data_IF_552546119951
#
_entry.id   IF_552546119951
#
_cell.length_a   1.000
_cell.length_b   1.000
_cell.length_c   1.000
_cell.angle_alpha   90.00
_cell.angle_beta   90.00
_cell.angle_gamma   90.00
#
_symmetry.space_group_name_H-M   'P 1'
#
loop_
_entity.id
_entity.type
_entity.pdbx_description
1 polymer ?
#
# COMPACT_ATOMS: atom_id res chain seq x y z
N UNK A 1 10.21 2.34 27.61
CA UNK A 1 10.88 0.51 26.60
C UNK A 1 9.91 1.26 25.07
N UNK A 2 8.52 1.19 25.56
CA UNK A 2 8.30 1.01 24.14
C UNK A 2 7.99 2.32 23.34
N UNK A 3 8.16 3.72 23.32
CA UNK A 3 8.68 4.56 22.67
C UNK A 3 10.50 4.36 22.16
N UNK A 4 11.01 3.81 22.42
CA UNK A 4 12.65 3.49 22.36
C UNK A 4 12.53 2.74 21.36
N UNK A 5 11.22 1.30 21.21
CA UNK A 5 11.55 -0.25 20.37
C UNK A 5 10.72 0.59 19.31
N UNK A 6 9.36 1.42 19.26
CA UNK A 6 8.79 2.28 18.64
C UNK A 6 9.73 3.09 17.30
N UNK A 7 10.42 4.09 18.11
CA UNK A 7 11.42 4.81 17.34
C UNK A 7 12.34 3.81 16.65
N UNK A 8 13.15 2.60 17.24
CA UNK A 8 14.05 1.87 16.63
C UNK A 8 13.03 1.15 15.88
N UNK A 9 12.14 0.74 15.61
CA UNK A 9 11.42 0.03 14.50
C UNK A 9 10.86 1.07 13.37
N UNK A 10 10.55 2.57 13.04
CA UNK A 10 10.61 3.47 12.62
C UNK A 10 12.14 3.69 11.61
N UNK A 11 13.20 3.84 12.52
CA UNK A 11 14.42 4.51 12.11
C UNK A 11 15.06 2.95 11.08
N UNK A 12 14.75 1.83 11.23
CA UNK A 12 14.61 0.95 10.51
C UNK A 12 14.29 -0.02 9.44
N UNK A 13 12.45 0.99 9.68
CA UNK A 13 11.48 -0.54 8.89
C UNK A 13 11.95 -0.44 7.05
N UNK A 14 12.89 0.42 6.62
CA UNK A 14 13.12 0.09 5.63
C UNK A 14 13.97 -1.25 5.31
N UNK A 15 14.39 -2.11 6.22
CA UNK A 15 15.38 -2.98 6.53
C UNK A 15 14.62 -3.99 6.94
N UNK A 16 13.85 -3.82 8.54
CA UNK A 16 13.24 -4.63 9.11
C UNK A 16 12.46 -5.49 8.05
N UNK A 17 11.17 -4.73 6.98
CA UNK A 17 9.98 -5.48 6.07
C UNK A 17 10.74 -6.36 5.23
N UNK A 18 12.16 -5.99 4.08
CA UNK A 18 12.86 -6.68 3.77
C UNK A 18 13.54 -8.26 4.54
N UNK A 19 14.04 -8.14 5.74
CA UNK A 19 13.88 -9.39 6.58
C UNK A 19 13.36 -9.88 7.18
N UNK A 20 11.81 -9.22 7.22
CA UNK A 20 10.85 -10.30 7.93
C UNK A 20 10.15 -11.19 6.37
N UNK A 21 10.45 -10.23 5.46
CA UNK A 21 10.15 -11.43 4.04
C UNK A 21 11.37 -12.46 3.70
N UNK A 22 12.41 -11.87 4.25
CA UNK A 22 13.45 -13.08 4.12
C UNK A 22 13.62 -13.89 5.02
N UNK A 23 13.51 -13.90 6.39
CA UNK A 23 12.87 -14.59 7.25
C UNK A 23 11.71 -15.91 6.94
N UNK A 24 10.91 -15.20 6.85
CA UNK A 24 9.56 -16.06 6.10
C UNK A 24 9.62 -17.12 4.48
N UNK A 25 10.90 -16.80 3.92
CA UNK A 25 11.27 -17.37 2.42
C UNK A 25 12.26 -18.24 2.88
N UNK A 26 13.25 -18.10 4.51
CA UNK A 26 14.21 -18.61 5.04
C UNK A 26 13.56 -20.41 5.63
N UNK A 27 12.38 -19.83 6.43
CA UNK A 27 11.90 -20.56 7.45
C UNK A 27 10.29 -20.79 7.10
N UNK A 28 10.19 -21.41 5.86
CA UNK A 28 8.78 -20.94 5.34
C UNK A 28 7.61 -22.33 6.18
N UNK A 29 7.87 -22.73 6.93
CA UNK A 29 7.46 -24.37 7.42
C UNK A 29 6.50 -23.38 8.88
N UNK A 30 7.49 -22.77 9.45
CA UNK A 30 7.45 -21.96 10.33
C UNK A 30 6.41 -21.38 10.36
N UNK A 31 6.62 -19.95 9.62
CA UNK A 31 5.94 -18.84 8.75
C UNK A 31 4.71 -19.18 8.31
N UNK A 32 4.10 -20.59 7.88
CA UNK A 32 2.98 -20.51 7.58
C UNK A 32 2.06 -21.08 8.43
N UNK A 33 2.55 -21.11 9.53
CA UNK A 33 1.28 -21.34 10.85
C UNK A 33 1.09 -20.27 10.89
N UNK A 34 1.30 -18.99 10.92
CA UNK A 34 0.65 -17.57 10.88
C UNK A 34 -0.52 -17.57 10.12
N UNK A 35 -0.47 -17.93 9.06
CA UNK A 35 -1.22 -17.49 7.54
C UNK A 35 -2.56 -17.64 8.11
N UNK A 36 -3.20 -18.41 8.94
CA UNK A 36 -4.76 -18.73 9.63
C UNK A 36 -4.89 -17.08 10.72
N UNK A 37 -4.27 -16.93 10.39
CA UNK A 37 -4.64 -15.53 11.98
C UNK A 37 -4.29 -14.53 11.06
N UNK A 38 -3.30 -13.86 9.88
CA UNK A 38 -3.37 -13.13 8.98
C UNK A 38 -4.51 -11.70 8.93
N UNK A 39 -5.27 -12.48 8.28
CA UNK A 39 -6.70 -11.57 8.48
C UNK A 39 -7.06 -10.93 9.67
N UNK A 40 -7.26 -11.03 11.09
CA UNK A 40 -7.14 -11.10 12.34
C UNK A 40 -6.49 -9.63 12.39
N UNK A 41 -5.24 -10.35 12.27
CA UNK A 41 -4.35 -9.09 12.94
C UNK A 41 -3.93 -8.33 11.77
N UNK A 42 -4.27 -8.00 10.14
CA UNK A 42 -4.05 -7.28 9.70
C UNK A 42 -5.60 -6.35 10.05
N UNK A 43 -6.70 -6.86 10.46
CA UNK A 43 -7.82 -5.96 10.45
C UNK A 43 -7.70 -5.10 11.43
N UNK A 44 -6.81 -5.53 12.33
CA UNK A 44 -5.91 -4.90 14.07
C UNK A 44 -5.10 -4.13 13.41
N UNK A 45 -4.44 -3.85 12.68
CA UNK A 45 -3.19 -3.10 11.99
C UNK A 45 -4.11 -1.87 11.20
N UNK A 46 -5.25 -2.39 10.47
CA UNK A 46 -6.02 -1.28 9.56
C UNK A 46 -7.02 -0.41 10.51
N UNK A 47 -7.32 -0.88 11.81
CA UNK A 47 -8.00 -0.18 13.21
C UNK A 47 -7.40 0.75 13.52
N UNK A 48 -5.90 0.53 14.40
CA UNK A 48 -4.84 1.29 14.39
C UNK A 48 -4.36 2.51 13.60
N UNK A 49 -4.28 2.11 12.48
CA UNK A 49 -3.96 3.09 11.66
C UNK A 49 -5.16 3.80 11.65
N UNK A 50 -6.08 3.48 11.27
CA UNK A 50 -7.17 4.64 11.26
C UNK A 50 -7.47 5.48 12.69
N UNK A 51 -7.01 5.14 13.23
CA UNK A 51 -7.31 5.46 14.92
C UNK A 51 -6.70 7.30 14.63
N UNK A 52 -6.26 7.79 13.78
CA UNK A 52 -5.44 9.20 13.28
C UNK A 52 -6.45 9.58 12.36
N UNK A 53 -7.80 9.20 12.26
CA UNK A 53 -8.55 9.61 10.98
C UNK A 53 -9.68 10.06 11.62
N UNK A 54 -10.55 11.02 10.90
CA UNK A 54 -11.86 11.10 11.18
C UNK A 54 -12.88 12.42 10.09
N UNK A 55 -14.09 11.63 10.38
CA UNK A 55 -15.27 11.60 9.33
C UNK A 55 -14.77 13.30 8.76
N UNK A 56 -14.64 14.39 9.50
CA UNK A 56 -14.07 15.45 9.10
C UNK A 56 -13.33 16.09 8.05
N UNK A 57 -12.04 14.84 8.25
CA UNK A 57 -10.61 14.87 7.37
C UNK A 57 -11.37 14.54 5.94
N UNK A 58 -12.46 13.33 5.90
CA UNK A 58 -12.97 12.97 4.51
C UNK A 58 -13.52 14.34 3.78
N UNK A 59 -14.15 14.42 4.97
CA UNK A 59 -15.55 15.37 4.71
C UNK A 59 -14.78 17.12 3.80
N UNK A 60 -13.80 17.08 4.41
CA UNK A 60 -12.77 18.48 3.78
C UNK A 60 -12.46 18.31 2.47
N UNK A 61 -12.23 16.64 1.88
CA UNK A 61 -12.10 16.76 1.03
C UNK A 61 -12.99 17.12 -0.26
N UNK A 62 -13.78 16.93 -0.13
CA UNK A 62 -15.19 17.50 -1.01
C UNK A 62 -15.18 18.98 -0.85
N UNK A 63 -14.49 19.88 -0.14
CA UNK A 63 -13.80 21.31 -0.84
C UNK A 63 -13.20 21.80 -1.45
N UNK A 64 -12.36 20.42 -1.65
CA UNK A 64 -11.04 20.88 -2.82
C UNK A 64 -11.05 19.73 -3.74
N UNK A 65 -11.73 19.14 -4.33
CA UNK A 65 -11.98 17.69 -4.79
C UNK A 65 -10.96 17.42 -5.72
N UNK A 66 -10.75 18.36 -6.15
CA UNK A 66 -9.60 17.81 -7.54
C UNK A 66 -8.50 17.36 -7.45
N UNK A 67 -7.63 17.60 -6.60
CA UNK A 67 -6.34 16.46 -6.64
C UNK A 67 -6.69 15.58 -5.94
N UNK A 68 -7.28 15.43 -4.93
CA UNK A 68 -7.90 13.86 -4.27
C UNK A 68 -8.16 12.93 -5.98
N UNK A 69 -9.68 13.49 -7.12
CA UNK A 69 -9.64 12.73 -7.68
C UNK A 69 -8.98 12.43 -8.77
N UNK A 70 -8.02 13.55 -9.25
CA UNK A 70 -6.62 13.06 -9.79
C UNK A 70 -5.87 11.59 -9.62
N UNK A 71 -5.58 11.93 -8.29
CA UNK A 71 -4.57 11.17 -7.39
C UNK A 71 -5.61 9.77 -7.44
N UNK A 72 -6.73 9.18 -6.97
CA UNK A 72 -7.91 8.20 -7.10
C UNK A 72 -7.91 7.52 -8.79
N UNK A 73 -8.15 8.82 -9.50
CA UNK A 73 -7.79 7.83 -10.91
C UNK A 73 -6.26 7.65 -11.64
N UNK A 74 -5.34 8.43 -11.14
CA UNK A 74 -4.17 7.41 -11.32
C UNK A 74 -4.16 5.79 -10.35
N UNK A 75 -4.30 6.08 -9.48
CA UNK A 75 -4.15 5.06 -8.07
C UNK A 75 -4.73 3.66 -8.76
N UNK A 76 -6.32 4.07 -9.44
CA UNK A 76 -7.16 2.68 -9.63
C UNK A 76 -7.75 3.16 -11.02
N UNK A 77 -7.56 3.86 -11.89
CA UNK A 77 -7.63 3.22 -13.28
C UNK A 77 -5.47 2.74 -14.11
N UNK A 78 -5.10 4.15 -14.26
CA UNK A 78 -3.84 4.93 -15.05
C UNK A 78 -2.98 3.69 -14.74
N UNK A 79 -2.39 3.27 -13.60
CA UNK A 79 -1.59 2.21 -13.12
C UNK A 79 -2.25 0.95 -13.18
N UNK A 80 -3.25 0.69 -12.57
CA UNK A 80 -3.71 -0.93 -12.41
C UNK A 80 -3.58 -1.11 -13.97
N UNK A 81 -4.54 -0.82 -14.91
CA UNK A 81 -4.43 -0.46 -16.21
C UNK A 81 -2.95 -0.39 -16.72
N UNK A 82 -2.05 0.17 -16.91
CA UNK A 82 -0.67 0.21 -17.18
C UNK A 82 0.01 -1.45 -16.70
N UNK A 83 -0.30 -1.64 -15.48
CA UNK A 83 0.56 -2.74 -15.10
C UNK A 83 -0.38 -4.41 -15.70
N UNK A 84 -1.71 -3.80 -16.35
CA UNK A 84 -2.22 -4.78 -17.00
C UNK A 84 -1.25 -4.70 -18.13
N UNK A 85 -1.66 -3.56 -18.55
CA UNK A 85 -0.49 -3.73 -20.17
C UNK A 85 0.54 -4.08 -19.96
N UNK A 86 1.70 -4.01 -19.42
CA UNK A 86 2.78 -4.34 -19.27
C UNK A 86 2.80 -6.09 -18.95
N UNK A 87 1.54 -6.46 -18.33
CA UNK A 87 1.95 -7.41 -17.98
C UNK A 87 1.66 -8.35 -19.16
N UNK A 88 0.52 -8.12 -19.85
CA UNK A 88 0.24 -8.78 -21.07
C UNK A 88 0.92 -8.43 -22.14
N UNK A 89 2.18 -7.63 -22.29
CA UNK A 89 2.78 -7.52 -23.26
C UNK A 89 3.99 -7.98 -23.10
N UNK A 90 4.41 -8.43 -21.87
CA UNK A 90 5.67 -9.11 -21.25
C UNK A 90 5.97 -10.52 -20.83
N UNK A 91 4.59 -10.85 -20.14
CA UNK A 91 4.30 -12.43 -19.52
C UNK A 91 2.76 -12.76 -19.93
N UNK A 92 2.58 -12.65 -21.55
CA UNK A 92 1.06 -12.56 -22.34
C UNK A 92 0.52 -14.53 -22.13
N UNK A 93 1.68 -15.05 -21.68
CA UNK A 93 1.32 -16.67 -21.24
C UNK A 93 1.05 -17.36 -19.47
N UNK A 94 1.24 -16.33 -19.26
CA UNK A 94 0.89 -16.32 -17.57
C UNK A 94 -0.06 -15.48 -16.77
N UNK A 95 -1.29 -15.89 -16.81
CA UNK A 95 -2.16 -15.11 -15.84
C UNK A 95 -2.16 -14.62 -14.60
N UNK A 96 -1.21 -16.09 -13.45
CA UNK A 96 -0.91 -15.77 -12.36
C UNK A 96 -0.16 -14.55 -12.04
N UNK A 97 1.26 -14.75 -12.75
CA UNK A 97 1.81 -13.14 -12.49
C UNK A 97 1.21 -12.03 -13.38
N UNK A 98 0.52 -11.55 -14.43
CA UNK A 98 -0.26 -10.66 -14.64
C UNK A 98 -1.09 -10.54 -13.73
N UNK A 99 -2.11 -11.13 -12.50
CA UNK A 99 -3.26 -11.24 -11.97
C UNK A 99 -2.15 -10.56 -10.68
N UNK A 100 -0.83 -10.91 -9.87
CA UNK A 100 -0.07 -10.58 -9.11
C UNK A 100 0.00 -9.36 -9.58
N UNK A 101 1.00 -8.37 -10.72
CA UNK A 101 1.02 -7.94 -11.13
C UNK A 101 -0.14 -6.32 -10.97
N UNK A 102 -1.28 -6.82 -11.28
CA UNK A 102 -2.40 -5.83 -11.41
C UNK A 102 -3.02 -5.56 -9.88
N UNK A 103 -2.51 -6.79 -9.37
CA UNK A 103 -3.26 -6.93 -7.63
C UNK A 103 -2.15 -5.72 -6.57
N UNK A 104 -1.08 -6.26 -7.32
CA UNK A 104 0.06 -5.08 -6.65
C UNK A 104 -0.26 -3.57 -6.75
N UNK A 105 -0.93 -2.82 -7.91
CA UNK A 105 -1.38 -1.72 -7.91
C UNK A 105 -2.84 -1.55 -7.78
N UNK A 106 -3.31 -2.72 -8.12
CA UNK A 106 -5.11 -2.35 -7.19
C UNK A 106 -5.42 -1.79 -5.92
N UNK A 107 -3.94 -2.16 -5.12
CA UNK A 107 -4.06 -1.91 -3.66
C UNK A 107 -4.39 -0.65 -3.32
N UNK A 108 -4.91 -0.30 -2.02
CA UNK A 108 -5.09 0.97 -1.71
C UNK A 108 -3.94 1.60 -1.56
N UNK A 109 -3.83 3.17 -1.37
CA UNK A 109 -2.57 3.75 -0.70
C UNK A 109 -2.00 3.48 0.44
N UNK A 110 -1.00 3.59 0.72
CA UNK A 110 -0.39 3.04 1.48
C UNK A 110 -0.51 4.03 3.35
N UNK A 111 -0.82 3.37 3.78
CA UNK A 111 -0.95 4.74 5.41
C UNK A 111 0.70 4.91 5.75
N UNK A 112 1.81 4.32 5.62
CA UNK A 112 2.79 4.83 5.72
C UNK A 112 3.18 6.22 4.69
N UNK A 113 2.32 6.27 3.57
CA UNK A 113 3.28 7.76 2.73
C UNK A 113 2.95 8.53 3.47
N UNK A 114 1.92 8.88 4.65
CA UNK A 114 1.50 9.95 5.44
C UNK A 114 2.95 10.12 6.36
N UNK A 115 4.37 9.11 6.54
CA UNK A 115 5.01 9.04 7.12
C UNK A 115 5.90 10.32 6.06
N UNK A 116 5.91 9.80 5.45
CA UNK A 116 6.90 10.28 4.07
C UNK A 116 6.26 11.72 4.05
N UNK A 117 5.12 11.95 3.23
CA UNK A 117 4.12 13.65 3.37
C UNK A 117 4.67 14.27 4.16
N UNK A 118 4.83 13.63 5.54
CA UNK A 118 5.39 14.66 6.70
C UNK A 118 6.85 14.96 6.41
N UNK A 119 7.44 13.88 6.42
CA UNK A 119 9.19 14.27 6.28
C UNK A 119 9.47 15.06 4.75
N UNK A 120 8.46 15.44 3.62
CA UNK A 120 9.14 16.17 2.55
C UNK A 120 7.96 17.92 2.91
N UNK A 121 7.19 17.67 4.17
CA UNK A 121 6.36 18.90 3.95
C UNK A 121 5.61 19.04 3.15
N UNK A 122 5.05 17.81 2.87
CA UNK A 122 3.71 17.72 2.08
C UNK A 122 2.09 18.49 2.63
N UNK A 123 1.24 18.65 1.53
CA UNK A 123 -0.28 18.19 2.40
C UNK A 123 -0.76 17.42 3.47
N UNK A 124 -0.66 17.09 4.60
CA UNK A 124 -0.93 16.35 5.44
C UNK A 124 -2.74 15.31 5.27
N UNK A 125 -3.30 16.36 5.69
CA UNK A 125 -4.81 16.69 5.18
C UNK A 125 -5.44 16.34 3.84
N UNK A 126 -4.89 16.35 3.25
CA UNK A 126 -4.88 15.65 1.66
C UNK A 126 -4.73 14.10 1.43
N UNK A 127 -3.59 13.86 1.84
CA UNK A 127 -2.81 12.43 2.03
C UNK A 127 -3.61 11.83 3.05
N UNK A 128 -3.88 12.25 4.34
CA UNK A 128 -4.81 11.20 5.32
C UNK A 128 -6.17 11.26 4.33
N UNK A 129 -7.08 12.27 3.93
CA UNK A 129 -8.47 11.47 2.74
C UNK A 129 -8.09 10.97 2.04
N UNK A 130 -7.58 10.95 1.51
CA UNK A 130 -6.54 9.82 0.55
C UNK A 130 -6.71 8.09 1.07
N UNK A 131 -5.86 8.00 1.72
CA UNK A 131 -5.62 7.41 2.30
C UNK A 131 -7.15 6.28 3.39
N UNK A 132 -7.91 7.36 3.80
CA UNK A 132 -9.27 7.06 4.45
C UNK A 132 -10.16 6.39 3.41
N UNK A 133 -10.19 7.63 2.43
CA UNK A 133 -11.17 7.05 1.38
C UNK A 133 -10.92 5.94 0.58
N UNK A 134 -9.46 5.90 0.15
CA UNK A 134 -9.06 4.52 -0.48
C UNK A 134 -9.15 3.50 0.32
N UNK A 135 -8.61 3.37 1.42
CA UNK A 135 -9.36 1.78 2.42
C UNK A 135 -10.61 1.71 2.72
N UNK A 136 -11.51 2.90 2.91
CA UNK A 136 -12.84 2.66 3.07
C UNK A 136 -13.75 1.66 1.54
N UNK A 137 -13.08 2.47 0.25
CA UNK A 137 -13.27 2.25 -1.40
C UNK A 137 -12.80 0.73 -1.49
N UNK A 138 -11.85 0.17 -1.10
CA UNK A 138 -10.63 -0.68 -1.70
C UNK A 138 -11.44 -2.03 -1.51
N UNK A 139 -12.46 -2.24 -0.53
CA UNK A 139 -13.56 -3.64 -0.91
C UNK A 139 -14.53 -3.64 -1.98
N UNK A 140 -14.47 -2.37 -2.64
CA UNK A 140 -15.32 -2.40 -4.04
C UNK A 140 -14.34 -2.35 -5.13
N UNK A 141 -13.40 -1.58 -4.89
CA UNK A 141 -12.36 -1.08 -6.28
C UNK A 141 -11.61 -2.25 -6.17
N UNK A 142 -11.23 -2.94 -5.29
CA UNK A 142 -10.33 -4.12 -6.03
C UNK A 142 -10.78 -5.43 -6.44
N UNK A 143 -11.79 -5.62 -6.20
CA UNK A 143 -12.46 -6.71 -7.01
C UNK A 143 -13.31 -6.18 -8.24
N UNK A 144 -13.72 -4.96 -8.12
CA UNK A 144 -13.83 -4.24 -9.40
C UNK A 144 -12.86 -4.29 -10.61
N UNK A 145 -11.35 -3.83 -10.47
CA UNK A 145 -10.47 -3.39 -10.93
C UNK A 145 -9.91 -4.68 -11.94
N UNK A 146 -9.77 -5.89 -10.40
CA UNK A 146 -9.40 -7.27 -11.03
C UNK A 146 -10.88 -7.83 -11.71
N UNK A 147 -11.71 -7.62 -12.04
CA UNK A 147 -12.89 -8.48 -12.91
C UNK A 147 -12.69 -7.32 -14.17
N UNK A 148 -13.08 -6.39 -13.77
CA UNK A 148 -12.74 -5.44 -15.57
C UNK A 148 -11.45 -5.65 -16.09
N UNK A 149 -10.03 -5.78 -15.26
CA UNK A 149 -8.96 -5.53 -16.15
C UNK A 149 -8.65 -7.33 -16.33
N UNK A 150 -8.92 -8.41 -15.73
CA UNK A 150 -8.68 -9.56 -15.94
C UNK A 150 -9.84 -11.05 -16.12
N UNK A 151 -11.01 -10.40 -16.54
CA UNK A 151 -12.31 -10.55 -16.81
C UNK A 151 -12.24 -12.35 -16.42
N UNK A 152 -12.83 -12.99 -17.38
CA UNK A 152 -12.82 -14.71 -16.68
C UNK A 152 -11.48 -15.42 -16.64
N UNK A 153 -10.41 -14.78 -16.89
CA UNK A 153 -9.00 -15.38 -16.68
C UNK A 153 -8.76 -15.73 -15.09
N UNK A 154 -9.57 -14.82 -14.46
CA UNK A 154 -9.40 -15.18 -12.87
C UNK A 154 -10.90 -15.57 -12.34
N UNK A 155 -10.49 -16.96 -11.99
CA UNK A 155 -11.77 -17.33 -11.22
C UNK A 155 -11.82 -16.70 -9.05
N UNK A 156 -12.21 -15.52 -9.65
CA UNK A 156 -12.59 -15.37 -7.87
C UNK A 156 -14.33 -15.20 -7.80
N UNK A 157 -14.77 -14.82 -6.77
CA UNK A 157 -16.07 -14.82 -6.44
C UNK A 157 -15.96 -13.25 -6.14
N UNK A 158 -16.36 -11.78 -7.12
CA UNK A 158 -15.93 -10.91 -6.47
C UNK A 158 -17.00 -10.60 -5.35
N UNK A 159 -18.08 -11.17 -5.45
CA UNK A 159 -19.05 -10.52 -4.00
C UNK A 159 -18.10 -11.55 -2.75
N UNK A 160 -18.10 -12.15 -2.93
CA UNK A 160 -17.52 -12.92 -1.19
C UNK A 160 -16.32 -11.88 -1.50
N UNK A 161 -15.35 -11.90 -1.98
CA UNK A 161 -13.95 -10.83 -1.78
C UNK A 161 -14.36 -9.53 -1.24
N UNK A 162 -15.43 -8.86 -1.83
CA UNK A 162 -15.85 -7.62 -1.31
C UNK A 162 -15.94 -7.81 0.48
N UNK A 163 -17.37 -8.89 0.08
CA UNK A 163 -17.56 -8.96 1.76
C UNK A 163 -16.64 -9.55 2.73
N UNK A 164 -15.79 -10.29 2.26
CA UNK A 164 -14.39 -10.41 3.14
C UNK A 164 -13.21 -9.10 3.82
N UNK A 165 -13.53 -8.21 2.33
CA UNK A 165 -12.33 -7.02 2.68
C UNK A 165 -13.10 -5.84 3.36
N UNK A 166 -14.72 -6.06 3.42
CA UNK A 166 -15.37 -5.16 4.53
C UNK A 166 -14.92 -5.85 5.88
N UNK A 167 -15.12 -6.83 6.32
CA UNK A 167 -14.67 -6.99 7.46
C UNK A 167 -13.54 -7.03 7.63
N UNK A 168 -12.37 -7.34 6.67
CA UNK A 168 -11.14 -7.16 7.39
C UNK A 168 -10.13 -5.39 6.60
N UNK A 169 -10.86 -4.74 5.82
CA UNK A 169 -10.56 -3.49 5.93
C UNK A 169 -11.37 -2.13 6.02
N UNK A 170 -12.50 -2.30 5.40
CA UNK A 170 -13.53 -0.82 5.45
C UNK A 170 -14.16 -0.67 7.42
N UNK A 171 -14.30 -1.82 7.64
CA UNK A 171 -15.41 -2.25 8.95
C UNK A 171 -14.45 -1.53 10.05
N UNK A 172 -13.06 -2.30 10.13
CA UNK A 172 -11.77 -1.91 11.06
C UNK A 172 -11.59 0.02 11.10
N UNK A 173 -11.40 0.18 9.86
CA UNK A 173 -11.52 1.77 9.43
C UNK A 173 -12.45 2.59 9.84
N UNK A 174 -13.80 1.99 9.81
CA UNK A 174 -14.99 2.86 10.12
C UNK A 174 -15.47 2.87 11.33
N UNK A 175 -15.02 1.90 12.31
CA UNK A 175 -14.86 1.39 13.69
C UNK A 175 -14.09 2.24 14.50
N UNK A 176 -12.94 2.71 13.86
CA UNK A 176 -11.83 3.72 14.60
C UNK A 176 -12.30 5.02 14.45
N UNK A 177 -12.98 5.26 13.29
CA UNK A 177 -13.53 6.93 12.93
C UNK A 177 -14.60 7.09 13.84
N UNK A 178 -15.26 6.12 14.15
CA UNK A 178 -16.52 5.94 15.02
C UNK A 178 -16.09 6.46 16.15
N UNK A 179 -14.97 5.86 16.89
CA UNK A 179 -14.43 5.87 18.13
C UNK A 179 -14.34 7.34 18.09
N UNK A 180 -13.29 7.63 17.48
CA UNK A 180 -12.98 9.12 16.97
C UNK A 180 -14.12 10.31 17.48
N UNK A 181 -15.10 10.06 16.67
CA UNK A 181 -16.39 10.52 16.48
C UNK A 181 -17.04 11.10 18.14
N UNK A 182 -17.01 9.48 18.28
CA UNK A 182 -18.03 9.74 19.86
C UNK A 182 -16.80 10.16 21.12
N UNK A 183 -15.56 9.94 20.96
CA UNK A 183 -15.09 10.58 22.17
C UNK A 183 -13.94 11.86 21.87
N UNK A 184 -14.80 12.72 21.03
CA UNK A 184 -14.56 14.05 20.67
C UNK A 184 -12.67 14.29 20.33
N UNK A 185 -12.37 13.06 19.73
CA UNK A 185 -10.42 12.93 19.33
C UNK A 185 -10.25 12.39 20.58
N UNK A 186 -10.36 11.77 21.79
CA UNK A 186 -9.40 11.88 22.91
C UNK A 186 -8.88 10.39 22.48
N UNK A 187 -9.61 9.29 21.87
CA UNK A 187 -8.81 8.37 21.43
C UNK A 187 -7.52 8.45 20.14
N UNK A 188 -7.72 9.35 19.56
CA UNK A 188 -7.08 10.10 18.67
C UNK A 188 -5.49 10.15 19.42
N UNK A 189 -5.71 11.07 20.17
CA UNK A 189 -4.93 11.44 21.23
C UNK A 189 -4.06 10.34 21.82
N UNK A 190 -4.50 9.30 22.35
CA UNK A 190 -3.98 8.41 23.53
C UNK A 190 -3.83 6.47 22.98
N UNK A 191 -4.54 6.62 21.82
CA UNK A 191 -4.40 5.05 21.52
C UNK A 191 -3.17 4.51 20.40
N UNK A 192 -3.12 5.68 19.16
CA UNK A 192 -2.05 5.34 18.48
C UNK A 192 -0.59 5.14 19.15
N UNK A 193 -0.27 6.34 19.88
CA UNK A 193 1.07 6.22 20.37
C UNK A 193 0.73 4.29 21.30
N UNK A 194 -0.11 4.17 22.09
CA UNK A 194 0.12 2.71 22.78
C UNK A 194 -0.05 1.68 21.74
N UNK A 195 -1.04 1.86 20.56
CA UNK A 195 -1.08 0.51 19.78
C UNK A 195 -0.18 0.68 18.68
N UNK A 196 0.73 1.54 18.34
CA UNK A 196 2.26 1.32 17.61
C UNK A 196 2.98 0.56 17.59
N UNK A 197 3.34 0.11 18.40
CA UNK A 197 4.28 -1.25 19.18
C UNK A 197 3.75 -2.25 18.33
N UNK A 198 2.54 -2.96 19.05
CA UNK A 198 1.77 -4.07 18.37
C UNK A 198 1.51 -3.73 16.90
N UNK A 199 1.28 -2.04 16.07
CA UNK A 199 0.54 -2.66 14.98
C UNK A 199 2.46 -3.02 14.12
N UNK A 200 3.14 -2.77 14.58
CA UNK A 200 4.54 -3.12 14.25
C UNK A 200 5.01 -4.24 13.95
N UNK A 201 4.92 -4.94 15.20
CA UNK A 201 5.10 -6.09 15.57
C UNK A 201 3.78 -7.37 14.59
N UNK A 202 2.70 -6.75 14.54
CA UNK A 202 1.30 -7.24 13.27
C UNK A 202 2.03 -7.54 12.33
N UNK A 203 2.47 -6.12 11.56
CA UNK A 203 2.94 -6.31 10.20
C UNK A 203 4.65 -6.81 10.25
N UNK A 204 5.35 -7.14 11.46
CA UNK A 204 6.14 -8.09 10.93
C UNK A 204 5.92 -9.28 10.96
N UNK A 205 4.96 -9.79 11.85
CA UNK A 205 4.31 -11.37 11.65
C UNK A 205 3.53 -10.68 10.30
N UNK A 206 2.75 -10.16 10.24
CA UNK A 206 1.82 -10.43 8.18
C UNK A 206 3.07 -10.71 7.16
N UNK A 207 3.93 -9.93 7.33
CA UNK A 207 4.88 -9.91 6.21
C UNK A 207 5.79 -11.15 6.15
N UNK A 208 6.05 -11.39 7.50
CA UNK A 208 6.84 -12.95 7.65
C UNK A 208 5.99 -13.94 7.14
N UNK A 209 4.75 -14.05 7.72
CA UNK A 209 3.81 -15.51 7.20
C UNK A 209 3.45 -15.22 6.21
N UNK A 210 2.97 -13.98 5.19
CA UNK A 210 2.86 -14.21 3.87
C UNK A 210 4.32 -14.56 2.88
N UNK A 211 4.99 -14.06 3.20
CA UNK A 211 6.70 -14.46 2.99
C UNK A 211 6.84 -16.12 2.17
N UNK A 212 6.07 -17.16 3.48
CA UNK A 212 6.27 -18.22 3.45
C UNK A 212 5.77 -18.64 2.46
N UNK A 213 4.32 -18.17 1.58
CA UNK A 213 3.63 -18.54 0.32
C UNK A 213 4.67 -18.15 -0.56
N UNK A 214 5.52 -17.26 -1.06
CA UNK A 214 6.50 -16.72 -2.30
C UNK A 214 7.84 -17.33 -1.59
N UNK A 215 7.95 -17.93 -0.97
CA UNK A 215 9.09 -19.06 -0.35
C UNK A 215 9.56 -19.92 -1.75
N UNK A 216 8.89 -20.68 -2.52
CA UNK A 216 9.14 -21.54 -3.96
C UNK A 216 9.37 -20.38 -4.85
N UNK A 217 8.81 -19.55 -5.07
CA UNK A 217 9.39 -18.87 -6.16
C UNK A 217 10.34 -17.83 -6.28
N UNK A 218 10.89 -17.52 -4.67
CA UNK A 218 12.15 -16.72 -5.02
C UNK A 218 13.03 -17.96 -4.69
N UNK A 219 13.30 -19.10 -4.06
CA UNK A 219 14.40 -19.88 -3.98
C UNK A 219 14.57 -20.57 -5.47
N UNK A 220 13.44 -20.87 -6.40
CA UNK A 220 13.59 -20.52 -7.76
C UNK A 220 13.86 -19.63 -8.28
N UNK A 221 14.23 -19.13 -8.55
CA UNK A 221 14.43 -17.79 -9.19
C UNK A 221 14.85 -18.16 -10.33
N UNK A 222 13.90 -17.67 -11.47
CA UNK A 222 14.14 -17.82 -13.05
C UNK A 222 14.46 -16.39 -13.47
N UNK A 223 14.49 -16.52 -15.24
CA UNK A 223 14.82 -15.44 -15.96
C UNK A 223 13.39 -14.51 -16.19
N UNK A 224 12.59 -15.25 -15.87
CA UNK A 224 10.59 -14.98 -16.06
C UNK A 224 10.61 -13.93 -15.05
N UNK A 225 10.57 -14.25 -13.52
CA UNK A 225 11.03 -13.37 -11.92
C UNK A 225 11.49 -12.33 -12.25
N UNK A 226 12.86 -12.27 -12.52
CA UNK A 226 13.85 -11.49 -12.54
C UNK A 226 13.35 -10.51 -13.52
N UNK A 227 12.43 -10.74 -14.68
CA UNK A 227 11.64 -9.93 -15.77
C UNK A 227 10.77 -8.76 -15.17
N UNK A 228 9.80 -10.03 -14.05
CA UNK A 228 8.90 -9.17 -13.19
C UNK A 228 9.21 -8.47 -12.04
N UNK A 229 10.24 -9.17 -11.56
CA UNK A 229 10.56 -8.31 -10.70
C UNK A 229 11.14 -6.70 -10.95
N UNK A 230 11.75 -6.51 -11.92
CA UNK A 230 12.11 -5.38 -12.65
C UNK A 230 10.56 -4.84 -13.79
N UNK A 231 9.76 -4.87 -13.67
CA UNK A 231 8.46 -4.56 -14.20
C UNK A 231 8.13 -3.89 -13.44
N UNK A 232 7.62 -4.89 -12.15
CA UNK A 232 7.43 -3.92 -10.80
C UNK A 232 8.06 -2.55 -10.30
N UNK A 233 9.24 -3.09 -10.16
CA UNK A 233 9.98 -1.81 -9.93
C UNK A 233 9.87 -0.77 -11.13
N UNK A 234 10.37 -0.95 -11.96
CA UNK A 234 9.88 0.32 -13.16
C UNK A 234 8.24 0.82 -13.04
N UNK A 235 7.35 -0.14 -12.82
CA UNK A 235 6.03 0.56 -12.40
C UNK A 235 5.59 1.47 -11.32
N UNK A 236 6.53 0.36 -10.02
CA UNK A 236 6.14 1.73 -8.99
C UNK A 236 7.02 2.90 -8.74
N UNK A 237 8.25 2.82 -9.83
CA UNK A 237 8.82 4.42 -9.84
C UNK A 237 8.03 4.94 -10.45
N UNK A 238 7.25 4.69 -11.76
CA UNK A 238 6.83 5.50 -12.91
C UNK A 238 5.21 5.78 -11.78
N UNK A 239 4.71 5.57 -10.89
CA UNK A 239 3.69 6.00 -9.78
C UNK A 239 4.51 7.11 -9.01
N UNK A 240 5.39 7.26 -8.29
CA UNK A 240 5.96 8.28 -8.06
C UNK A 240 6.29 9.27 -8.98
N UNK A 241 6.56 9.13 -10.49
CA UNK A 241 7.21 9.89 -11.15
C UNK A 241 5.85 10.47 -12.20
N UNK A 242 4.30 9.69 -12.25
CA UNK A 242 3.34 10.16 -12.26
C UNK A 242 3.23 11.26 -11.67
N UNK A 243 2.74 10.83 -10.47
CA UNK A 243 2.64 11.46 -9.65
C UNK A 243 2.90 13.31 -9.67
N UNK A 244 4.03 12.95 -9.43
CA UNK A 244 4.71 14.28 -9.43
C UNK A 244 4.76 15.25 -10.94
N UNK A 245 5.06 14.61 -11.73
CA UNK A 245 4.75 15.04 -12.98
C UNK A 245 3.04 15.38 -13.22
N UNK A 246 2.11 15.11 -12.77
CA UNK A 246 0.74 15.33 -12.65
C UNK A 246 0.47 16.93 -11.86
N UNK A 247 0.88 16.73 -10.95
CA UNK A 247 1.09 17.73 -10.23
C UNK A 247 1.52 19.21 -10.80
N UNK A 248 2.90 18.64 -11.72
CA UNK A 248 3.42 19.95 -12.33
C UNK A 248 2.79 20.89 -13.39
N UNK A 249 1.80 19.34 -14.25
CA UNK A 249 0.94 19.83 -15.50
C UNK A 249 -0.19 20.64 -14.47
N UNK A 250 -0.76 20.12 -13.97
CA UNK A 250 -2.14 21.19 -12.60
C UNK A 250 -1.67 22.24 -12.16
N UNK A 251 0.29 22.40 -11.80
CA UNK A 251 0.50 23.76 -11.35
C UNK A 251 0.24 23.99 -9.90
N UNK A 252 0.08 22.05 -9.39
CA UNK A 252 0.05 22.06 -7.74
C UNK A 252 1.30 22.95 -7.29
N UNK A 253 0.73 23.67 -5.83
CA UNK A 253 1.78 24.10 -4.74
C UNK A 253 2.74 22.46 -4.30
N UNK A 254 4.10 22.87 -3.99
CA UNK A 254 4.65 21.98 -3.62
C UNK A 254 4.10 20.71 -2.99
N UNK A 255 3.38 21.22 -1.45
CA UNK A 255 3.11 20.94 -0.93
C UNK A 255 2.15 19.46 -1.18
N UNK A 256 1.40 20.28 -1.76
CA UNK A 256 0.50 19.33 -2.84
C UNK A 256 1.02 17.83 -3.96
N UNK A 257 1.81 18.79 -4.47
CA UNK A 257 2.90 17.89 -5.42
C UNK A 257 3.58 16.80 -4.70
N UNK A 258 3.88 17.03 -3.06
CA UNK A 258 4.90 16.39 -2.44
C UNK A 258 2.99 14.91 -2.05
N UNK A 259 2.09 15.59 -1.50
CA UNK A 259 1.16 14.73 -1.11
C UNK A 259 0.63 13.62 -2.71
N UNK A 260 0.45 14.08 -3.83
CA UNK A 260 0.18 13.46 -5.51
C UNK A 260 1.28 12.42 -5.27
N UNK A 261 2.89 12.69 -5.44
CA UNK A 261 3.57 11.89 -5.33
C UNK A 261 4.10 10.80 -4.71
N UNK A 262 3.60 10.76 -3.18
CA UNK A 262 3.74 9.42 -2.29
C UNK A 262 2.27 9.26 -2.55
N UNK A 263 1.10 9.11 -2.71
CA UNK A 263 -0.15 9.24 -2.66
C UNK A 263 -0.41 8.12 -3.83
N UNK A 264 -0.02 8.57 -4.89
CA UNK A 264 0.20 7.56 -6.12
C UNK A 264 1.25 6.44 -6.49
N UNK A 265 2.66 7.00 -5.50
CA UNK A 265 3.76 6.06 -5.54
C UNK A 265 4.03 4.89 -4.79
N UNK A 266 2.72 5.05 -3.40
CA UNK A 266 3.01 3.95 -2.77
C UNK A 266 1.66 3.21 -2.41
N UNK A 267 1.96 1.90 -2.06
CA UNK A 267 0.97 1.02 -2.53
C UNK A 267 0.95 0.30 -0.74
N UNK A 268 -0.55 -0.16 -0.36
CA UNK A 268 -0.83 -0.70 1.34
C UNK A 268 -0.30 -2.41 0.65
N UNK A 269 0.93 -3.01 0.07
CA UNK A 269 1.52 -4.13 -0.27
C UNK A 269 0.72 -5.46 0.72
N UNK A 270 0.55 -5.18 1.67
CA UNK A 270 0.56 -5.66 3.16
C UNK A 270 -0.95 -6.42 2.93
N UNK A 271 -2.12 -5.31 2.25
CA UNK A 271 -3.22 -5.94 2.03
C UNK A 271 -3.27 -6.86 0.27
N UNK A 272 -2.32 -6.25 -0.28
CA UNK A 272 -2.58 -7.08 -1.42
C UNK A 272 -1.76 -8.63 -1.24
N UNK A 273 -0.79 -8.45 -0.35
CA UNK A 273 -0.62 -10.13 0.30
C UNK A 273 -1.55 -10.94 0.90
N UNK A 274 -2.51 -10.22 1.95
CA UNK A 274 -3.82 -10.76 2.23
C UNK A 274 -4.33 -11.14 1.38
N UNK A 275 -4.81 -10.17 0.59
CA UNK A 275 -5.77 -11.20 -1.03
C UNK A 275 -5.18 -12.04 -1.51
N UNK A 276 -4.08 -12.03 -2.32
CA UNK A 276 -3.02 -12.61 -2.63
C UNK A 276 -3.27 -14.16 -1.90
N UNK A 277 -2.91 -14.20 -1.22
CA UNK A 277 -2.83 -14.89 0.14
C UNK A 277 -4.18 -15.93 0.28
N UNK A 278 -5.15 -15.79 0.41
CA UNK A 278 -6.64 -15.84 0.63
C UNK A 278 -7.59 -16.55 -0.90
N UNK A 279 -7.47 -15.73 -1.89
CA UNK A 279 -7.74 -15.76 -3.37
C UNK A 279 -7.17 -16.53 -4.21
N UNK A 280 -5.95 -16.51 -4.19
CA UNK A 280 -5.38 -16.84 -5.54
C UNK A 280 -3.85 -17.92 -5.46
N UNK A 281 -3.62 -18.24 -6.16
CA UNK A 281 -2.60 -19.13 -5.93
C UNK A 281 -1.45 -19.01 -5.95
N UNK A 282 -0.18 -19.35 -4.92
CA UNK A 282 0.87 -18.85 -4.38
C UNK A 282 1.66 -17.74 -5.59
N UNK A 283 1.88 -18.35 -6.90
CA UNK A 283 2.30 -17.50 -8.04
C UNK A 283 2.08 -15.50 -7.79
N UNK A 284 0.67 -15.81 -8.01
CA UNK A 284 -0.43 -14.70 -7.80
C UNK A 284 0.92 -13.61 -6.65
N UNK A 285 1.25 -14.50 -5.66
CA UNK A 285 1.95 -13.33 -4.27
C UNK A 285 3.16 -12.67 -4.79
N UNK A 286 3.58 -13.77 -5.77
CA UNK A 286 5.14 -12.92 -5.82
C UNK A 286 5.77 -11.59 -6.60
N UNK A 287 4.59 -11.09 -7.77
CA UNK A 287 4.77 -9.72 -7.66
C UNK A 287 4.73 -8.93 -7.07
N UNK A 288 3.27 -9.47 -6.49
CA UNK A 288 2.84 -8.42 -4.56
C UNK A 288 3.80 -8.39 -3.62
N UNK A 289 4.91 -9.57 -3.29
CA UNK A 289 5.12 -9.02 -2.06
C UNK A 289 6.47 -8.75 -2.73
N UNK A 290 7.17 -8.98 -3.93
CA UNK A 290 8.57 -8.32 -4.81
C UNK A 290 8.63 -6.44 -4.56
N UNK A 291 7.21 -5.95 -4.47
CA UNK A 291 6.86 -4.68 -4.50
C UNK A 291 7.45 -4.38 -2.80
N UNK A 292 7.92 -4.87 -1.91
CA UNK A 292 8.28 -4.49 -0.71
C UNK A 292 9.20 -4.20 -0.59
N UNK A 293 10.28 -4.85 -1.34
CA UNK A 293 12.03 -4.87 -1.55
C UNK A 293 11.98 -3.19 -2.36
N UNK A 294 10.98 -2.54 -3.15
CA UNK A 294 11.50 -1.37 -3.52
C UNK A 294 11.05 -0.45 -2.96
N UNK A 295 9.62 -0.48 -2.38
CA UNK A 295 8.52 0.60 -1.79
C UNK A 295 9.38 1.82 -1.33
N UNK A 296 10.01 1.20 -0.20
CA UNK A 296 10.84 2.33 0.75
C UNK A 296 11.81 3.00 0.25
N UNK A 297 12.81 2.16 -0.47
CA UNK A 297 13.75 2.61 -1.21
C UNK A 297 13.49 3.82 -1.90
N UNK A 298 12.52 3.32 -2.92
CA UNK A 298 11.74 4.78 -4.04
C UNK A 298 11.16 5.54 -3.20
N UNK A 299 10.63 5.52 -2.48
CA UNK A 299 10.36 6.53 -1.56
C UNK A 299 11.39 7.59 -1.18
N UNK A 300 12.04 6.86 -0.59
CA UNK A 300 13.37 7.73 0.15
C UNK A 300 14.08 8.59 -1.28
N UNK A 301 14.65 7.87 -2.45
CA UNK A 301 15.05 8.29 -3.85
C UNK A 301 14.09 9.25 -4.34
N UNK A 302 12.60 9.62 -4.61
CA UNK A 302 11.29 10.79 -5.07
C UNK A 302 11.90 11.65 -3.98
N UNK A 303 11.68 11.64 -2.36
CA UNK A 303 11.60 12.77 -2.06
C UNK A 303 13.10 13.62 -1.82
N UNK A 304 14.52 12.53 -1.97
CA UNK A 304 15.59 13.46 -1.66
C UNK A 304 15.71 13.89 -3.24
N UNK A 305 14.93 13.61 -4.68
CA UNK A 305 14.99 14.55 -6.01
C UNK A 305 14.38 15.74 -5.76
N UNK A 306 12.75 15.58 -5.01
CA UNK A 306 12.35 16.48 -4.55
C UNK A 306 12.79 17.62 -3.82
N UNK A 307 13.89 17.24 -2.97
CA UNK A 307 14.51 17.99 -1.71
C UNK A 307 15.61 19.13 -2.82
N UNK A 308 16.00 18.08 -3.37
CA UNK A 308 17.18 18.76 -4.25
C UNK A 308 16.95 19.71 -5.10
N UNK A 309 15.17 19.90 -5.70
CA UNK A 309 14.81 20.96 -6.33
C UNK A 309 14.60 22.05 -6.25
N UNK A 310 14.42 21.62 -4.45
CA UNK A 310 13.59 23.29 -3.80
C UNK A 310 15.08 23.85 -3.38
N UNK A 311 16.33 23.24 -3.29
CA UNK A 311 17.55 24.06 -3.11
C UNK A 311 17.61 25.02 -4.11
N UNK A 312 17.44 24.10 -5.57
CA UNK A 312 18.39 25.03 -6.99
C UNK A 312 17.14 26.10 -6.80
N UNK A 313 16.21 26.06 -6.65
CA UNK A 313 15.21 27.30 -6.77
C UNK A 313 14.77 28.24 -5.93
N UNK A 314 15.53 28.11 -4.53
CA UNK A 314 15.79 28.84 -3.51
C UNK A 314 17.65 30.00 -4.11
N UNK A 315 18.05 29.32 -4.79
CA UNK A 315 19.66 30.01 -4.81
C UNK A 315 19.42 30.76 -6.61
N UNK A 316 18.09 30.75 -6.88
CA UNK A 316 17.60 31.20 -8.32
C UNK A 316 16.56 32.59 -8.06
#
# INVERSE_FOLDING_TARGET
MLRKFNSFIEKWMALVTPTCLLLGVCFPDIAKCGLPYVPAVFAFMTFAGALKSRFKDVANVFRHPGSLLIIMFLVHVVIPTSSCGVGHLFFGNNMELITGMVLEFAVPTAVVSLMWVTIYDGNSPLSLSLVVLDTVLAPFLIPATLKILLGSAVTIDPARMMRELIFMVALPAVVAMVLNQITDGKVMETWPGKLAPFSKLALIFVVTSNSSKVAPYIRDMNMQRVKVALAILVLAASGYALGWFVAYIFRKDRSTAVSMMYGTGMRNISAGAVIAAAYFPGEVMFPVMIGTLFQQVLAALFGKLLAQKKEKQDFC
#
